data_IF_315211340435
#
_entry.id   IF_315211340435
#
_cell.length_a   1.000
_cell.length_b   1.000
_cell.length_c   1.000
_cell.angle_alpha   90.00
_cell.angle_beta   90.00
_cell.angle_gamma   90.00
#
_symmetry.space_group_name_H-M   'P 1'
#
loop_
_entity.id
_entity.type
_entity.pdbx_description
1 polymer ?
#
# COMPACT_ATOMS: atom_id res chain seq x y z
N UNK A 1 -12.76 -18.80 17.81
CA UNK A 1 -12.42 -20.02 17.44
C UNK A 1 -12.12 -20.88 18.73
N UNK A 2 -12.41 -21.81 19.68
CA UNK A 2 -11.36 -22.47 19.94
C UNK A 2 -10.71 -23.10 18.94
N UNK A 3 -9.28 -22.98 19.14
CA UNK A 3 -8.09 -23.46 18.49
C UNK A 3 -7.51 -24.72 19.91
N UNK A 4 -7.38 -25.45 18.93
CA UNK A 4 -6.97 -27.03 20.12
C UNK A 4 -5.44 -27.09 18.97
N UNK A 5 -4.39 -27.79 20.06
CA UNK A 5 -2.95 -28.29 20.00
C UNK A 5 -2.91 -28.71 18.24
N UNK A 6 -3.91 -29.79 17.80
CA UNK A 6 -4.13 -30.86 16.65
C UNK A 6 -4.34 -29.56 15.88
N UNK A 7 -5.09 -29.04 16.12
CA UNK A 7 -5.52 -27.46 15.01
C UNK A 7 -4.29 -26.88 14.41
N UNK A 8 -3.41 -26.41 15.33
CA UNK A 8 -2.48 -25.21 15.28
C UNK A 8 -1.06 -26.50 14.77
N UNK A 9 -1.02 -27.51 15.02
CA UNK A 9 -0.21 -28.50 14.37
C UNK A 9 -0.38 -28.97 13.34
N UNK A 10 -1.56 -28.98 12.51
CA UNK A 10 -1.86 -29.17 10.90
C UNK A 10 -1.37 -28.16 10.72
N UNK A 11 -1.82 -26.80 10.88
CA UNK A 11 -1.26 -25.30 10.14
C UNK A 11 -0.13 -25.55 10.35
N UNK A 12 1.04 -25.46 10.79
CA UNK A 12 2.60 -25.33 11.06
C UNK A 12 2.88 -26.06 10.46
N UNK A 13 2.69 -27.08 10.16
CA UNK A 13 2.99 -28.18 8.65
C UNK A 13 2.96 -27.21 7.66
N UNK A 14 2.12 -26.53 7.31
CA UNK A 14 1.49 -26.21 6.00
C UNK A 14 1.96 -24.41 5.91
N UNK A 15 2.59 -23.93 7.03
CA UNK A 15 2.90 -22.59 7.03
C UNK A 15 4.25 -23.06 7.21
N UNK A 16 5.31 -23.63 7.38
CA UNK A 16 6.57 -23.97 7.58
C UNK A 16 6.67 -23.10 9.08
N UNK A 17 7.96 -23.83 10.01
CA UNK A 17 7.85 -23.56 11.43
C UNK A 17 9.03 -22.44 11.32
N UNK A 18 9.66 -22.76 10.57
CA UNK A 18 10.70 -21.53 10.26
C UNK A 18 10.53 -19.56 10.00
N UNK A 19 8.91 -19.70 9.33
CA UNK A 19 8.23 -18.90 8.84
C UNK A 19 7.44 -17.81 10.60
N UNK A 20 6.98 -19.22 10.99
CA UNK A 20 5.97 -18.77 12.49
C UNK A 20 7.32 -18.19 13.36
N UNK A 21 8.80 -18.90 13.69
CA UNK A 21 9.20 -18.71 14.74
C UNK A 21 9.75 -17.25 14.23
N UNK A 22 10.09 -16.65 13.25
CA UNK A 22 10.52 -15.05 13.31
C UNK A 22 9.29 -14.44 13.88
N UNK A 23 8.27 -14.64 13.33
CA UNK A 23 6.93 -14.42 14.06
C UNK A 23 7.11 -14.56 16.04
N UNK A 24 7.08 -15.49 15.97
CA UNK A 24 7.11 -16.26 17.62
C UNK A 24 8.41 -15.19 18.83
N UNK A 25 9.56 -15.26 17.96
CA UNK A 25 10.98 -14.64 18.46
C UNK A 25 10.74 -12.85 18.58
N UNK A 26 10.43 -12.41 17.55
CA UNK A 26 10.05 -11.03 17.36
C UNK A 26 9.47 -10.52 17.88
N UNK A 27 7.86 -10.89 18.52
CA UNK A 27 6.98 -10.45 18.81
C UNK A 27 6.46 -10.92 20.24
N UNK A 28 7.79 -11.42 20.73
CA UNK A 28 7.70 -12.66 22.32
C UNK A 28 6.24 -13.18 22.72
N UNK A 29 5.59 -13.81 21.42
CA UNK A 29 4.68 -14.58 21.79
C UNK A 29 4.64 -15.74 22.28
N UNK A 30 3.63 -15.77 23.39
CA UNK A 30 3.58 -16.79 24.52
C UNK A 30 3.19 -18.24 24.30
N UNK A 31 1.96 -18.17 22.96
CA UNK A 31 1.75 -19.51 22.56
C UNK A 31 1.57 -19.35 20.95
N UNK A 32 1.23 -20.40 20.73
CA UNK A 32 0.94 -20.51 19.24
C UNK A 32 0.10 -19.98 18.75
N UNK A 33 -1.36 -19.40 19.17
CA UNK A 33 -2.71 -19.17 18.70
C UNK A 33 -2.07 -17.65 18.86
N UNK A 34 -1.30 -17.29 19.58
CA UNK A 34 -0.15 -15.61 19.34
C UNK A 34 0.08 -15.62 18.36
N UNK A 35 1.25 -16.56 18.01
CA UNK A 35 1.28 -16.41 16.53
C UNK A 35 0.77 -16.17 15.56
N UNK A 36 -0.14 -17.27 15.42
CA UNK A 36 -0.99 -17.32 14.31
C UNK A 36 -1.56 -16.19 14.49
N UNK A 37 -2.01 -15.70 15.44
CA UNK A 37 -2.60 -13.88 15.19
C UNK A 37 -1.94 -13.16 14.66
N UNK A 38 -0.30 -13.27 14.87
CA UNK A 38 0.32 -11.65 14.72
C UNK A 38 0.79 -12.16 13.00
N UNK A 39 0.80 -13.91 12.67
CA UNK A 39 0.99 -13.95 11.09
C UNK A 39 -0.47 -13.47 10.18
N UNK A 40 -1.46 -13.65 11.00
CA UNK A 40 -2.83 -13.04 10.55
C UNK A 40 -2.90 -11.72 10.45
N UNK A 41 -2.42 -10.71 11.59
CA UNK A 41 -2.01 -9.06 11.72
C UNK A 41 -1.06 -8.89 10.24
N UNK A 42 -0.32 -9.65 10.05
CA UNK A 42 0.80 -9.02 9.01
C UNK A 42 -0.06 -9.02 7.30
N UNK A 43 -1.10 -10.21 7.21
CA UNK A 43 -2.12 -10.35 5.91
C UNK A 43 -2.84 -9.13 6.17
N UNK A 44 -3.95 -8.85 7.76
CA UNK A 44 -5.04 -7.70 7.39
C UNK A 44 -3.78 -6.42 7.10
N UNK A 45 -2.82 -6.13 7.36
CA UNK A 45 -1.95 -5.35 6.93
C UNK A 45 -1.29 -4.80 5.14
N UNK A 46 -1.39 -6.26 5.06
CA UNK A 46 -0.95 -6.31 3.52
C UNK A 46 -2.54 -5.74 2.86
N UNK A 47 -3.38 -6.38 2.98
CA UNK A 47 -4.80 -5.83 2.68
C UNK A 47 -5.03 -4.49 2.70
N UNK A 48 -4.74 -3.96 3.88
CA UNK A 48 -5.13 -2.80 3.76
C UNK A 48 -4.18 -1.84 3.09
N UNK A 49 -3.31 -1.56 3.16
CA UNK A 49 -2.30 -1.02 2.29
C UNK A 49 -2.72 -0.90 0.74
N UNK A 50 -3.11 -2.06 0.42
CA UNK A 50 -3.13 -2.68 -1.26
C UNK A 50 -3.69 -1.63 -1.40
N UNK A 51 -5.33 -1.09 -1.22
CA UNK A 51 -6.24 0.38 -2.02
C UNK A 51 -5.52 1.73 -2.38
N UNK A 52 -4.65 1.66 -1.15
CA UNK A 52 -3.74 3.13 -1.71
C UNK A 52 -2.52 3.07 -2.49
N UNK A 53 -1.69 1.90 -2.22
CA UNK A 53 -1.02 1.31 -3.54
C UNK A 53 -1.19 1.35 -4.59
N UNK A 54 -2.40 0.61 -4.75
CA UNK A 54 -3.47 0.61 -6.16
C UNK A 54 -3.54 2.19 -6.54
N UNK A 55 -3.73 2.77 -6.22
CA UNK A 55 -4.22 4.37 -6.22
C UNK A 55 -3.03 5.33 -6.57
N UNK A 56 -1.77 4.92 -5.86
CA UNK A 56 -0.56 5.49 -6.56
C UNK A 56 -0.08 4.88 -7.10
N UNK A 57 -0.36 3.23 -7.76
CA UNK A 57 0.21 3.15 -9.35
C UNK A 57 -0.93 3.74 -9.94
N UNK A 58 -2.06 3.74 -10.22
CA UNK A 58 -2.74 4.23 -11.61
C UNK A 58 -2.96 6.02 -11.60
N UNK A 59 -2.75 6.62 -10.57
CA UNK A 59 -2.36 8.12 -10.26
C UNK A 59 -0.97 8.47 -11.20
N UNK A 60 0.22 7.35 -10.93
CA UNK A 60 1.68 7.64 -11.58
C UNK A 60 1.55 7.72 -12.48
N UNK A 61 1.02 6.34 -13.25
CA UNK A 61 0.51 5.62 -14.57
C UNK A 61 0.11 7.12 -15.90
N UNK A 62 -1.34 7.51 -15.24
CA UNK A 62 -1.76 8.12 -15.57
C UNK A 62 -1.16 9.79 -16.07
N UNK A 63 -0.91 10.43 -14.42
CA UNK A 63 -0.29 11.40 -14.77
C UNK A 63 1.10 11.55 -15.38
N UNK A 64 1.98 10.43 -15.79
CA UNK A 64 3.55 10.29 -16.75
C UNK A 64 2.30 10.48 -18.05
N UNK A 65 1.42 9.54 -18.24
CA UNK A 65 1.06 9.23 -19.52
C UNK A 65 0.44 10.14 -20.52
N UNK A 66 -0.42 10.98 -19.92
CA UNK A 66 -1.11 12.23 -20.00
C UNK A 66 -0.47 13.32 -20.22
N UNK A 67 0.78 13.53 -19.13
CA UNK A 67 1.75 14.40 -19.68
C UNK A 67 2.81 14.72 -20.89
N UNK A 68 3.03 13.08 -20.82
CA UNK A 68 4.11 13.00 -21.97
C UNK A 68 2.77 12.70 -23.35
N UNK A 69 1.92 12.58 -23.59
CA UNK A 69 0.50 12.59 -24.49
C UNK A 69 0.58 14.15 -24.71
N UNK A 70 0.33 14.94 -23.82
CA UNK A 70 0.42 16.52 -24.12
C UNK A 70 1.63 16.84 -24.78
N UNK A 71 2.84 16.49 -24.22
CA UNK A 71 4.20 17.27 -24.76
C UNK A 71 4.16 16.86 -26.35
N UNK A 72 4.21 15.41 -26.73
CA UNK A 72 3.92 14.89 -28.14
C UNK A 72 3.07 15.11 -28.72
N UNK A 73 2.23 16.28 -28.30
CA UNK A 73 1.16 16.89 -29.73
C UNK A 73 -0.23 16.40 -29.83
N UNK A 74 -0.17 15.41 -28.83
CA UNK A 74 -1.82 14.50 -28.36
C UNK A 74 -1.27 13.27 -28.68
N UNK A 75 0.17 12.81 -29.11
CA UNK A 75 0.34 11.22 -29.11
C UNK A 75 0.18 10.35 -28.03
N UNK A 76 -0.92 9.64 -28.06
CA UNK A 76 -1.28 8.62 -26.98
C UNK A 76 -0.72 7.08 -27.22
N UNK A 77 0.12 7.07 -28.34
CA UNK A 77 1.26 6.07 -28.25
C UNK A 77 2.39 6.78 -28.22
N UNK A 78 3.03 8.16 -27.45
CA UNK A 78 4.38 8.51 -27.00
C UNK A 78 5.60 7.48 -26.88
N UNK A 79 5.27 6.35 -26.33
CA UNK A 79 6.20 5.29 -25.44
C UNK A 79 6.94 4.52 -26.51
N UNK A 80 6.07 4.42 -28.05
CA UNK A 80 6.69 3.83 -29.15
C UNK A 80 7.59 4.86 -30.09
N UNK A 81 7.94 6.14 -29.50
CA UNK A 81 8.79 6.92 -30.37
C UNK A 81 9.96 6.46 -30.32
N UNK A 82 11.06 6.45 -31.14
CA UNK A 82 12.28 6.25 -31.26
C UNK A 82 13.48 6.75 -30.23
N UNK A 83 12.94 7.83 -29.43
CA UNK A 83 13.41 8.32 -28.68
C UNK A 83 13.56 7.59 -26.95
N UNK A 84 12.76 6.59 -27.27
CA UNK A 84 12.34 6.04 -26.14
C UNK A 84 12.38 4.41 -26.22
N UNK A 85 13.76 4.05 -26.81
CA UNK A 85 13.97 2.46 -27.14
C UNK A 85 13.39 1.57 -25.95
N UNK A 86 13.83 1.85 -24.97
CA UNK A 86 13.17 0.84 -23.62
C UNK A 86 12.00 1.17 -22.90
N UNK A 87 11.01 1.75 -23.46
CA UNK A 87 9.79 1.87 -23.51
C UNK A 87 9.29 1.19 -24.85
N UNK A 88 9.55 1.22 -26.13
CA UNK A 88 9.35 0.87 -26.79
C UNK A 88 9.05 -0.66 -26.56
N UNK A 89 10.33 -1.40 -26.90
CA UNK A 89 10.18 -2.76 -27.06
C UNK A 89 9.48 -3.48 -25.85
N UNK A 90 9.27 -2.68 -24.47
CA UNK A 90 8.32 -3.23 -23.38
C UNK A 90 6.80 -2.98 -23.89
N UNK A 91 6.66 -2.01 -24.28
CA UNK A 91 5.35 -1.79 -24.53
C UNK A 91 5.11 -2.92 -25.85
N UNK A 92 5.74 -2.95 -27.25
CA UNK A 92 5.45 -3.66 -28.26
C UNK A 92 5.08 -4.80 -28.24
N UNK A 93 5.19 -5.69 -27.06
CA UNK A 93 4.96 -6.84 -26.66
C UNK A 93 3.39 -6.94 -26.16
N UNK A 94 2.92 -5.98 -25.72
CA UNK A 94 1.32 -5.91 -25.80
C UNK A 94 0.42 -5.68 -26.93
N UNK A 95 1.30 -5.48 -28.30
CA UNK A 95 0.80 -5.49 -29.37
C UNK A 95 1.12 -6.62 -30.19
N UNK A 96 1.63 -7.56 -29.62
CA UNK A 96 2.03 -8.86 -30.41
C UNK A 96 1.38 -10.02 -29.30
N UNK A 97 1.01 -10.97 -30.57
CA UNK A 97 0.44 -12.20 -30.04
C UNK A 97 1.59 -13.08 -29.36
N UNK A 98 1.42 -14.51 -28.89
CA UNK A 98 2.61 -15.22 -28.02
C UNK A 98 3.60 -16.03 -28.89
N UNK A 99 3.02 -16.13 -30.30
CA UNK A 99 3.61 -16.42 -31.73
C UNK A 99 4.50 -15.39 -32.14
N UNK A 100 4.36 -14.08 -31.52
CA UNK A 100 5.51 -12.86 -32.26
C UNK A 100 4.27 -12.79 -33.19
N UNK A 101 3.51 -12.71 -33.96
CA UNK A 101 2.58 -12.45 -34.93
C UNK A 101 1.78 -10.76 -34.13
N UNK A 102 1.35 -9.85 -34.97
CA UNK A 102 0.60 -8.62 -34.39
C UNK A 102 -0.86 -8.94 -34.05
N UNK A 103 -1.06 -8.43 -33.26
CA UNK A 103 -2.29 -8.35 -32.79
C UNK A 103 -3.51 -7.39 -33.67
N UNK A 104 -4.77 -8.19 -33.88
CA UNK A 104 -5.56 -7.21 -35.18
C UNK A 104 -6.96 -7.12 -34.45
N UNK A 105 -7.68 -6.20 -34.69
CA UNK A 105 -7.00 -5.02 -34.47
C UNK A 105 -6.33 -4.69 -32.94
N UNK A 106 -4.97 -3.57 -33.41
CA UNK A 106 -4.32 -3.54 -32.91
C UNK A 106 -5.22 -3.21 -31.40
N UNK A 107 -4.49 -3.37 -30.20
CA UNK A 107 -5.03 -3.00 -29.21
C UNK A 107 -4.77 -1.05 -28.63
N UNK A 108 -6.03 -0.62 -28.07
CA UNK A 108 -5.81 0.68 -28.13
C UNK A 108 -4.55 1.41 -27.16
N UNK A 109 -4.06 2.72 -27.17
CA UNK A 109 -3.35 3.09 -26.24
C UNK A 109 -3.33 3.00 -24.70
N UNK A 110 -4.50 2.96 -24.54
CA UNK A 110 -5.22 2.97 -23.15
C UNK A 110 -5.20 1.56 -22.60
N UNK A 111 -5.67 1.07 -23.41
CA UNK A 111 -4.96 -0.82 -22.85
C UNK A 111 -4.15 -0.87 -23.04
N UNK A 112 -2.80 -0.70 -23.68
CA UNK A 112 -1.48 -1.03 -23.44
C UNK A 112 -0.86 -0.31 -22.32
N UNK A 113 -1.49 1.23 -21.85
CA UNK A 113 -1.18 1.90 -21.19
C UNK A 113 -1.69 0.88 -19.33
N UNK A 114 -2.99 0.70 -19.65
CA UNK A 114 -3.43 -0.21 -18.35
C UNK A 114 -2.59 -1.61 -18.03
N UNK A 115 -2.26 -2.13 -19.00
CA UNK A 115 -1.23 -3.21 -18.74
C UNK A 115 -0.31 -3.04 -18.28
N UNK A 116 0.55 -2.12 -18.71
CA UNK A 116 1.55 -1.63 -18.40
C UNK A 116 2.20 -2.00 -16.59
N UNK A 117 3.06 -2.97 -16.14
CA UNK A 117 3.36 -2.96 -14.58
C UNK A 117 3.92 -1.15 -13.50
N UNK A 118 3.37 -1.53 -13.05
CA UNK A 118 3.65 -0.51 -12.41
C UNK A 118 5.80 -0.29 -12.36
N UNK A 119 6.39 -0.70 -12.20
CA UNK A 119 7.72 -1.08 -12.43
C UNK A 119 8.12 -0.36 -14.00
N UNK A 120 7.14 -0.71 -14.75
CA UNK A 120 7.66 0.16 -16.27
C UNK A 120 7.37 1.29 -15.51
N UNK A 121 6.41 2.02 -14.98
CA UNK A 121 6.19 3.43 -14.81
C UNK A 121 7.14 4.00 -13.65
N UNK A 122 7.36 3.17 -12.62
CA UNK A 122 9.04 3.84 -11.81
C UNK A 122 9.98 3.84 -12.99
N UNK A 123 10.43 3.00 -13.73
CA UNK A 123 11.68 2.70 -14.77
C UNK A 123 11.10 4.25 -15.80
N UNK A 124 10.50 4.58 -15.72
CA UNK A 124 10.31 5.89 -16.74
C UNK A 124 10.80 7.37 -15.51
N UNK A 125 10.66 7.10 -14.41
CA UNK A 125 11.89 8.10 -13.28
C UNK A 125 13.01 8.04 -13.18
N UNK A 126 13.59 7.29 -14.16
CA UNK A 126 15.00 7.01 -14.32
C UNK A 126 15.92 8.36 -15.34
N UNK A 127 17.43 7.80 -14.79
CA UNK A 127 18.05 9.01 -16.15
C UNK A 127 18.17 8.69 -17.13
N UNK A 128 17.31 7.57 -17.60
CA UNK A 128 17.61 7.41 -19.09
C UNK A 128 16.41 8.09 -19.87
N UNK A 129 15.23 8.61 -19.04
CA UNK A 129 14.68 10.01 -19.86
C UNK A 129 14.70 11.07 -19.48
N UNK A 130 15.83 11.52 -18.96
CA UNK A 130 16.74 12.73 -18.80
C UNK A 130 17.49 13.48 -19.80
N UNK A 131 16.86 14.74 -20.23
CA UNK A 131 17.34 15.16 -21.28
C UNK A 131 16.95 16.87 -21.03
N UNK A 132 18.00 17.83 -20.32
CA UNK A 132 17.47 18.40 -19.48
C UNK A 132 18.59 19.90 -20.51
N UNK A 133 19.23 19.32 -21.80
CA UNK A 133 19.95 20.08 -22.62
C UNK A 133 18.82 20.56 -23.85
N UNK A 134 18.23 19.22 -24.47
CA UNK A 134 17.00 19.57 -25.80
C UNK A 134 15.75 19.39 -25.50
N UNK A 135 15.41 18.83 -24.14
CA UNK A 135 13.98 18.77 -24.02
C UNK A 135 13.30 17.84 -24.78
N UNK A 136 14.42 16.86 -25.11
CA UNK A 136 13.31 15.81 -26.15
C UNK A 136 12.90 14.37 -25.14
N UNK A 137 13.33 14.23 -24.42
CA UNK A 137 12.46 13.24 -23.24
C UNK A 137 11.97 13.77 -22.41
N UNK A 138 11.70 12.69 -21.69
CA UNK A 138 10.61 13.22 -20.69
C UNK A 138 11.02 14.46 -19.11
N UNK A 139 12.15 14.24 -18.99
CA UNK A 139 12.43 14.84 -17.81
C UNK A 139 13.68 15.76 -18.09
N UNK A 140 13.88 16.95 -17.50
CA UNK A 140 12.94 17.62 -15.96
C UNK A 140 11.45 18.12 -16.48
N UNK A 141 11.31 18.29 -17.43
CA UNK A 141 10.63 19.35 -18.25
C UNK A 141 9.00 19.15 -18.07
N UNK A 142 8.54 17.78 -17.65
CA UNK A 142 7.50 16.63 -17.55
C UNK A 142 6.86 17.07 -15.79
N UNK A 143 8.54 17.54 -14.84
CA UNK A 143 8.10 17.43 -13.63
C UNK A 143 6.78 18.40 -13.10
N UNK A 144 6.87 19.51 -13.31
CA UNK A 144 5.88 20.33 -13.11
C UNK A 144 4.42 19.89 -13.58
N UNK A 145 4.07 19.35 -14.47
CA UNK A 145 3.16 18.05 -15.42
C UNK A 145 2.51 17.25 -14.98
N UNK A 146 3.49 16.33 -14.31
CA UNK A 146 3.52 14.98 -14.22
C UNK A 146 3.19 15.13 -12.64
N UNK A 147 3.73 16.06 -12.04
CA UNK A 147 3.59 16.48 -10.37
C UNK A 147 3.73 17.67 -10.05
N UNK A 148 2.52 18.15 -9.74
CA UNK A 148 2.02 19.48 -9.85
C UNK A 148 2.34 20.14 -8.66
N UNK A 149 2.16 19.08 -7.64
CA UNK A 149 2.85 19.22 -6.33
C UNK A 149 3.43 18.93 -5.69
N UNK A 150 4.89 19.20 -6.55
CA UNK A 150 5.76 18.75 -6.02
C UNK A 150 6.75 19.59 -5.71
N UNK A 151 7.56 20.35 -4.85
CA UNK A 151 8.01 21.42 -4.73
C UNK A 151 9.55 20.93 -4.32
N UNK A 152 10.99 22.10 -4.30
CA UNK A 152 11.85 22.24 -3.74
C UNK A 152 12.53 20.63 -4.26
N UNK A 153 13.19 20.12 -2.90
CA UNK A 153 14.06 19.31 -3.07
C UNK A 153 13.54 18.11 -3.68
N UNK A 154 12.20 18.03 -3.40
CA UNK A 154 11.33 17.00 -3.88
C UNK A 154 11.09 16.78 -5.79
N UNK A 155 10.85 17.87 -5.86
CA UNK A 155 10.40 18.18 -7.44
C UNK A 155 11.69 17.80 -8.24
N UNK A 156 13.05 16.95 -7.89
CA UNK A 156 13.78 16.36 -8.78
C UNK A 156 13.48 15.08 -9.23
N UNK A 157 13.73 14.47 -9.81
CA UNK A 157 13.54 13.31 -11.05
C UNK A 157 14.04 12.12 -10.27
N UNK A 158 15.43 12.36 -9.54
CA UNK A 158 16.09 11.63 -8.15
C UNK A 158 15.24 11.42 -7.58
N UNK A 159 14.97 12.05 -6.48
CA UNK A 159 13.94 12.17 -5.40
C UNK A 159 12.71 11.39 -5.74
N UNK A 160 12.02 11.79 -6.84
CA UNK A 160 10.73 11.13 -7.28
C UNK A 160 11.06 9.81 -7.37
N UNK A 161 11.59 9.58 -8.39
CA UNK A 161 12.28 8.08 -8.54
C UNK A 161 13.10 7.41 -7.48
N UNK A 162 13.59 7.91 -6.23
CA UNK A 162 14.09 6.99 -5.05
C UNK A 162 12.32 6.65 -4.09
N UNK A 163 11.35 7.68 -4.87
CA UNK A 163 10.35 7.66 -3.72
C UNK A 163 9.04 6.67 -4.26
N UNK A 164 9.10 6.69 -5.76
CA UNK A 164 8.46 5.69 -6.59
C UNK A 164 9.12 4.00 -6.22
N UNK A 165 10.43 3.77 -6.25
CA UNK A 165 11.20 2.77 -5.94
C UNK A 165 10.75 1.96 -4.46
N UNK A 166 10.69 3.30 -3.60
CA UNK A 166 10.77 2.82 -2.65
C UNK A 166 9.18 2.09 -2.35
N UNK A 167 8.01 2.68 -2.92
CA UNK A 167 6.49 2.38 -3.07
C UNK A 167 6.40 0.60 -3.84
N UNK A 168 7.33 0.69 -4.98
CA UNK A 168 7.20 -0.71 -6.11
C UNK A 168 7.90 -1.77 -5.26
N UNK A 169 8.81 -1.56 -4.15
CA UNK A 169 9.52 -2.79 -3.23
C UNK A 169 8.81 -2.67 -2.64
N UNK A 170 8.07 -2.03 -1.52
CA UNK A 170 7.29 -2.16 -0.59
C UNK A 170 5.61 -3.32 -1.13
N UNK A 171 5.46 -2.46 -2.14
CA UNK A 171 4.16 -3.41 -3.08
C UNK A 171 4.23 -4.90 -3.48
N UNK A 172 5.81 -4.86 -4.02
CA UNK A 172 6.39 -6.52 -4.05
C UNK A 172 6.19 -7.18 -3.03
N UNK A 173 7.01 -6.90 -1.63
CA UNK A 173 6.97 -7.66 -0.42
C UNK A 173 4.98 -7.89 -0.36
N UNK A 174 4.08 -7.19 -0.34
CA UNK A 174 2.75 -7.38 0.03
C UNK A 174 2.50 -8.59 -0.94
N UNK A 175 2.81 -8.42 -2.32
CA UNK A 175 2.35 -9.10 -3.08
C UNK A 175 3.62 -10.32 -3.51
N UNK A 176 4.41 -10.85 -2.44
CA UNK A 176 5.01 -11.96 -2.11
C UNK A 176 4.62 -12.22 -0.93
N UNK A 177 4.03 -12.06 -0.20
CA UNK A 177 3.41 -11.98 1.30
C UNK A 177 4.61 -12.02 2.29
N UNK A 178 5.61 -11.43 2.06
CA UNK A 178 6.58 -10.96 3.21
C UNK A 178 6.65 -10.31 4.68
N UNK A 179 6.53 -10.64 5.57
CA UNK A 179 6.55 -9.96 6.85
C UNK A 179 7.16 -8.68 6.55
N UNK A 180 5.65 -8.02 6.82
CA UNK A 180 5.54 -6.32 6.38
C UNK A 180 6.84 -5.71 7.33
N UNK A 181 6.49 -5.66 8.70
CA UNK A 181 7.24 -5.68 10.00
C UNK A 181 8.91 -5.82 10.13
N UNK A 182 9.33 -6.57 9.42
CA UNK A 182 10.66 -7.02 9.50
C UNK A 182 11.36 -6.21 8.15
N UNK A 183 11.92 -4.47 8.31
CA UNK A 183 12.35 -3.86 7.57
C UNK A 183 13.10 -3.79 8.09
N UNK A 184 14.45 -3.58 6.83
CA UNK A 184 15.73 -3.72 6.47
C UNK A 184 16.55 -2.32 6.99
N UNK A 185 17.86 -1.97 7.44
CA UNK A 185 18.72 -1.34 7.31
C UNK A 185 18.80 -0.05 6.31
N UNK A 186 18.43 1.14 6.32
CA UNK A 186 18.68 1.54 5.29
C UNK A 186 20.43 2.13 5.04
N UNK A 187 21.28 1.52 4.03
CA UNK A 187 22.56 1.91 3.83
C UNK A 187 22.46 3.01 2.83
N UNK A 188 24.16 3.74 2.68
CA UNK A 188 24.60 4.54 1.72
C UNK A 188 24.83 3.16 0.65
N UNK A 189 25.46 4.31 -0.66
CA UNK A 189 26.28 3.37 -1.98
C UNK A 189 27.86 3.26 -1.34
N UNK A 190 28.16 3.30 0.22
CA UNK A 190 29.61 2.33 0.82
C UNK A 190 29.39 1.67 1.77
N UNK A 191 27.99 1.62 1.77
CA UNK A 191 27.69 -0.14 2.96
C UNK A 191 27.78 0.81 4.19
N UNK A 192 27.62 2.01 4.63
CA UNK A 192 27.24 2.16 5.73
C UNK A 192 25.47 2.30 6.03
N UNK A 193 25.43 2.18 7.17
CA UNK A 193 23.80 2.30 8.03
C UNK A 193 23.63 3.80 7.97
N UNK A 194 22.45 4.47 7.31
CA UNK A 194 22.07 5.50 7.58
C UNK A 194 21.08 5.23 8.28
N UNK A 195 20.35 4.47 8.79
CA UNK A 195 18.70 3.90 9.53
C UNK A 195 18.93 2.56 10.23
N UNK A 196 19.17 2.27 10.91
CA UNK A 196 18.86 0.92 11.53
C UNK A 196 17.03 0.83 11.22
N UNK A 197 16.72 -0.85 11.06
CA UNK A 197 15.55 -1.43 11.16
C UNK A 197 15.40 -1.55 12.21
N UNK A 198 13.86 -1.33 12.57
CA UNK A 198 13.18 -1.84 13.65
C UNK A 198 13.48 -3.14 14.50
N UNK A 199 13.43 -2.74 15.94
CA UNK A 199 13.95 -3.66 16.48
C UNK A 199 12.97 -4.63 17.78
N UNK A 200 11.95 -3.44 17.61
CA UNK A 200 10.44 -4.23 18.38
C UNK A 200 9.66 -4.05 17.73
N UNK A 201 8.17 -4.40 18.00
CA UNK A 201 7.04 -4.38 17.35
C UNK A 201 6.26 -2.71 17.22
N UNK A 202 6.84 -1.61 18.21
CA UNK A 202 6.20 -0.18 18.50
C UNK A 202 7.62 0.33 16.96
N UNK A 203 8.50 0.21 17.09
CA UNK A 203 9.03 0.54 16.00
C UNK A 203 8.72 0.19 14.42
N UNK A 204 8.58 -0.97 14.61
CA UNK A 204 7.62 -1.47 12.91
C UNK A 204 6.58 -0.79 12.84
N UNK A 205 5.63 -0.44 13.56
CA UNK A 205 4.30 -0.12 13.79
C UNK A 205 4.66 1.11 13.29
N UNK A 206 5.33 1.91 14.19
CA UNK A 206 6.11 3.63 13.54
C UNK A 206 6.45 3.55 12.43
N UNK A 207 7.40 2.62 11.84
CA UNK A 207 7.70 2.71 10.50
C UNK A 207 7.15 2.19 9.57
N UNK A 208 5.49 1.41 9.77
CA UNK A 208 4.85 1.28 8.69
C UNK A 208 3.81 2.57 8.45
N UNK A 209 3.47 3.04 9.78
CA UNK A 209 2.70 4.99 9.71
C UNK A 209 3.88 5.73 9.06
N UNK A 210 5.22 5.75 8.91
CA UNK A 210 5.36 6.58 8.22
C UNK A 210 5.92 6.54 6.22
N UNK A 211 5.48 4.81 6.14
CA UNK A 211 5.12 4.39 4.96
C UNK A 211 3.59 5.14 4.38
N UNK A 212 2.97 4.60 5.31
CA UNK A 212 1.50 5.37 4.78
C UNK A 212 2.20 6.78 4.63
N UNK A 213 2.21 7.47 5.25
CA UNK A 213 2.62 8.84 4.85
C UNK A 213 3.52 9.17 3.78
N UNK A 214 4.58 8.49 3.56
CA UNK A 214 5.42 8.64 2.19
C UNK A 214 4.60 7.99 0.59
N UNK A 215 3.44 7.10 1.16
CA UNK A 215 2.97 6.84 -0.12
C UNK A 215 1.72 7.71 -0.14
N UNK A 216 1.43 8.70 1.06
CA UNK A 216 0.18 9.59 0.67
C UNK A 216 0.64 11.01 -0.04
N UNK A 217 2.33 11.39 0.83
CA UNK A 217 2.70 12.13 -0.45
C UNK A 217 2.87 12.37 -1.54
N UNK A 218 3.54 11.42 -1.65
CA UNK A 218 3.55 10.38 -3.30
C UNK A 218 2.70 10.61 -4.13
N UNK A 219 1.33 10.45 -3.29
CA UNK A 219 -0.21 10.94 -4.12
C UNK A 219 -0.73 12.07 -4.05
N UNK A 220 0.37 12.79 -2.98
CA UNK A 220 -0.38 14.25 -3.48
C UNK A 220 -0.08 15.23 -4.72
N UNK A 221 1.31 14.56 -4.38
CA UNK A 221 2.63 15.34 -5.67
C UNK A 221 1.65 14.96 -6.82
N UNK A 222 1.03 14.04 -7.19
CA UNK A 222 -0.01 13.97 -8.63
C UNK A 222 -1.24 14.63 -8.45
N UNK A 223 -1.74 14.55 -7.59
CA UNK A 223 -3.49 14.63 -7.25
C UNK A 223 -3.42 15.29 -5.56
N UNK A 224 -4.11 16.28 -5.94
CA UNK A 224 -4.62 16.57 -4.43
C UNK A 224 -5.94 15.94 -4.07
N UNK A 225 -7.03 15.51 -5.10
CA UNK A 225 -8.38 15.64 -5.12
C UNK A 225 -8.30 14.09 -4.78
N UNK A 226 -7.37 13.09 -5.81
CA UNK A 226 -7.24 11.63 -5.83
C UNK A 226 -6.45 11.84 -3.85
N UNK A 227 -5.79 12.20 -3.32
CA UNK A 227 -5.14 12.10 -1.78
C UNK A 227 -7.03 12.68 -0.69
N UNK A 228 -7.23 13.88 -1.18
CA UNK A 228 -8.72 14.12 -0.43
C UNK A 228 -9.47 12.71 -1.06
N UNK A 229 -10.10 12.34 -1.90
CA UNK A 229 -10.92 11.55 -1.59
C UNK A 229 -10.42 10.19 -0.82
N UNK A 230 -9.36 9.59 -0.88
CA UNK A 230 -8.89 8.40 -0.14
C UNK A 230 -9.17 9.63 1.35
N UNK A 231 -8.54 9.57 1.75
CA UNK A 231 -8.93 10.30 2.81
C UNK A 231 -10.50 10.33 3.68
N UNK A 232 -11.15 11.17 2.39
CA UNK A 232 -12.46 11.27 3.06
C UNK A 232 -13.16 10.11 3.14
N UNK A 233 -12.55 9.31 2.31
CA UNK A 233 -13.77 8.05 2.28
C UNK A 233 -13.03 7.19 3.31
N UNK A 234 -12.50 7.68 4.26
CA UNK A 234 -11.36 7.07 5.43
C UNK A 234 -10.50 5.81 5.39
N UNK A 235 -10.00 6.03 3.84
CA UNK A 235 -9.10 4.72 3.60
C UNK A 235 -7.86 5.22 4.50
N UNK A 236 -7.41 6.26 4.63
CA UNK A 236 -5.88 6.53 5.69
C UNK A 236 -6.16 6.13 7.18
N UNK A 237 -7.19 6.27 7.90
CA UNK A 237 -7.58 6.09 9.38
C UNK A 237 -7.51 4.42 9.35
N UNK A 238 -8.00 3.68 8.41
CA UNK A 238 -8.49 2.53 8.50
C UNK A 238 -6.61 1.37 8.09
N UNK A 239 -5.71 2.10 7.58
CA UNK A 239 -4.69 1.82 7.10
C UNK A 239 -3.63 1.82 8.46
N UNK A 240 -3.88 2.85 9.03
CA UNK A 240 -3.16 3.28 10.24
C UNK A 240 -4.11 2.61 11.82
N UNK A 241 -5.10 2.26 11.72
CA UNK A 241 -5.90 1.35 12.74
C UNK A 241 -5.15 -0.08 12.53
N UNK A 242 -5.37 -0.36 11.67
CA UNK A 242 -4.43 -1.67 11.47
C UNK A 242 -3.03 -1.68 12.04
N UNK A 243 -2.57 -0.99 11.36
CA UNK A 243 -0.75 -0.17 11.77
C UNK A 243 -0.98 0.21 12.95
N UNK A 244 -1.55 -0.59 14.15
CA UNK A 244 -1.06 0.22 15.44
C UNK A 244 -1.13 -1.20 15.78
N UNK A 245 -0.86 -0.40 17.46
CA UNK A 245 -0.48 -1.48 18.70
C UNK A 245 -1.66 -2.46 19.06
N UNK A 246 -2.99 -1.70 18.77
CA UNK A 246 -4.12 -2.20 19.46
C UNK A 246 -5.05 -3.30 18.31
N UNK A 247 -4.47 -2.70 17.21
CA UNK A 247 -4.72 -3.80 16.46
C UNK A 247 -3.69 -5.27 16.55
N UNK A 248 -2.21 -5.28 16.92
CA UNK A 248 -1.56 -5.77 17.07
C UNK A 248 -1.89 -6.54 18.20
N UNK A 249 -2.00 -6.57 19.34
CA UNK A 249 -2.93 -7.07 20.36
C UNK A 249 -4.29 -7.56 20.21
N UNK A 250 -5.02 -6.63 19.62
CA UNK A 250 -6.28 -7.76 19.34
C UNK A 250 -5.94 -8.96 18.46
N UNK A 251 -5.26 -8.79 17.39
CA UNK A 251 -4.73 -10.42 16.76
C UNK A 251 -4.14 -11.13 17.66
N UNK A 252 -3.31 -10.69 18.67
CA UNK A 252 -2.93 -11.46 19.86
C UNK A 252 -3.94 -12.29 20.94
N UNK A 253 -5.03 -11.53 20.13
CA UNK A 253 -6.18 -12.04 21.30
C UNK A 253 -5.71 -11.84 23.04
N UNK A 254 -4.87 -10.53 22.78
CA UNK A 254 -4.81 -9.75 23.89
C UNK A 254 -6.05 -9.08 24.45
N UNK A 255 -7.00 -9.30 25.72
CA UNK A 255 -7.77 -7.78 25.96
C UNK A 255 -7.69 -6.41 26.03
N UNK A 256 -8.10 -6.12 25.30
CA UNK A 256 -7.84 -4.32 25.05
C UNK A 256 -9.14 -3.51 25.45
N UNK A 257 -9.15 -2.85 26.15
CA UNK A 257 -10.38 -2.51 26.36
C UNK A 257 -11.89 -3.08 26.05
N UNK A 258 -12.40 -4.00 27.11
CA UNK A 258 -13.73 -4.77 27.35
C UNK A 258 -14.73 -3.29 26.97
N UNK A 259 -15.81 -3.02 25.61
CA UNK A 259 -16.11 -2.61 25.79
C UNK A 259 -17.78 -3.11 26.05
N UNK A 260 -18.97 -2.31 26.89
CA UNK A 260 -19.88 -2.79 26.85
C UNK A 260 -20.99 -2.17 25.34
N UNK A 261 -21.76 -3.13 25.09
CA UNK A 261 -22.59 -2.65 23.64
C UNK A 261 -23.44 -1.27 23.40
N UNK A 262 -23.83 -0.50 24.88
CA UNK A 262 -23.53 0.68 25.29
C UNK A 262 -22.60 1.88 24.52
N UNK A 263 -21.37 1.42 25.21
CA UNK A 263 -20.21 2.21 25.49
C UNK A 263 -19.68 2.04 23.93
N UNK A 264 -19.73 0.94 22.97
CA UNK A 264 -19.60 0.95 21.60
C UNK A 264 -20.47 1.60 20.69
N UNK A 265 -21.68 1.83 21.20
CA UNK A 265 -22.79 2.80 20.46
C UNK A 265 -22.96 3.81 20.80
N UNK A 266 -22.19 4.78 22.18
CA UNK A 266 -21.89 5.99 21.85
C UNK A 266 -20.53 6.27 21.54
N UNK A 267 -19.42 5.55 21.31
CA UNK A 267 -18.34 6.02 20.56
C UNK A 267 -18.43 6.16 18.99
N UNK A 268 -19.35 5.35 18.89
CA UNK A 268 -19.92 5.05 16.77
C UNK A 268 -20.90 6.75 17.13
N UNK A 269 -21.89 6.55 17.60
CA UNK A 269 -22.19 7.79 17.44
C UNK A 269 -21.78 9.27 17.53
N UNK A 270 -20.70 9.21 18.54
CA UNK A 270 -19.28 10.30 18.79
C UNK A 270 -18.87 10.39 17.41
N UNK A 271 -18.26 9.80 16.75
CA UNK A 271 -17.55 9.78 15.75
C UNK A 271 -18.35 10.13 14.38
N UNK A 272 -19.75 9.45 14.60
CA UNK A 272 -20.42 10.28 13.14
C UNK A 272 -20.69 11.70 13.34
N UNK A 273 -21.18 11.75 14.71
CA UNK A 273 -21.17 13.23 14.78
C UNK A 273 -20.30 14.54 14.52
N UNK A 274 -18.78 13.69 14.91
CA UNK A 274 -17.92 14.40 14.85
C UNK A 274 -17.05 14.53 13.41
N UNK A 275 -18.00 13.79 12.44
CA UNK A 275 -17.48 13.79 11.04
C UNK A 275 -16.40 12.58 10.68
N UNK A 276 -15.81 12.11 12.35
CA UNK A 276 -14.40 11.27 12.17
C UNK A 276 -14.80 9.99 11.20
N UNK A 277 -13.81 9.58 10.21
CA UNK A 277 -13.95 7.97 10.50
C UNK A 277 -14.26 7.03 11.54
N UNK A 278 -14.34 5.69 11.18
CA UNK A 278 -14.88 4.74 12.85
C UNK A 278 -14.11 3.44 11.75
N UNK A 279 -13.31 3.38 11.81
CA UNK A 279 -12.26 2.65 12.13
C UNK A 279 -11.97 1.73 13.36
N UNK A 280 -11.83 0.98 13.73
CA UNK A 280 -11.18 0.51 15.11
C UNK A 280 -11.64 -1.17 15.49
N UNK A 281 -10.93 -1.68 16.36
CA UNK A 281 -11.04 -3.02 16.87
C UNK A 281 -12.01 -2.67 18.26
N UNK A 282 -12.87 -3.64 18.61
CA UNK A 282 -13.60 -3.51 19.95
C UNK A 282 -13.95 -5.05 19.94
N UNK A 283 -13.80 -5.06 21.54
CA UNK A 283 -14.20 -5.89 21.89
C UNK A 283 -15.78 -5.84 23.11
N UNK A 284 -16.17 -6.96 22.45
CA UNK A 284 -17.85 -7.05 23.39
C UNK A 284 -18.29 -8.72 24.03
N UNK A 285 -18.19 -8.19 25.32
CA UNK A 285 -18.32 -9.24 26.49
C UNK A 285 -19.83 -9.45 26.06
N UNK A 286 -20.58 -11.00 25.98
CA UNK A 286 -22.07 -11.21 25.33
C UNK A 286 -22.26 -11.29 26.67
N UNK A 287 -24.11 -11.04 26.28
CA UNK A 287 -24.96 -11.23 27.57
C UNK A 287 -24.99 -12.47 28.40
N UNK A 288 -25.11 -12.46 29.84
CA UNK A 288 -25.29 -13.79 29.74
C UNK A 288 -26.78 -14.98 29.37
N UNK A 289 -26.98 -14.26 28.25
CA UNK A 289 -27.78 -15.59 27.63
C UNK A 289 -27.50 -15.75 26.35
N UNK A 290 -27.93 -16.82 25.47
CA UNK A 290 -27.74 -17.13 24.21
C UNK A 290 -26.59 -18.34 23.75
N UNK A 291 -26.65 -18.36 22.87
CA UNK A 291 -25.14 -19.47 22.07
C UNK A 291 -24.03 -18.90 22.34
N UNK A 292 -23.42 -17.72 22.85
CA UNK A 292 -22.51 -16.66 22.37
C UNK A 292 -21.63 -16.88 24.38
N UNK A 293 -22.51 -17.51 25.10
CA UNK A 293 -22.96 -16.78 26.59
C UNK A 293 -21.29 -16.70 27.13
N UNK A 294 -21.14 -15.57 27.45
CA UNK A 294 -19.56 -15.62 28.05
C UNK A 294 -18.34 -15.67 27.49
N UNK A 295 -18.72 -15.55 26.23
CA UNK A 295 -17.05 -15.28 25.29
C UNK A 295 -17.08 -13.76 24.95
N UNK A 296 -16.28 -13.18 24.49
CA UNK A 296 -15.42 -11.98 24.33
C UNK A 296 -15.54 -12.19 22.65
N UNK A 297 -16.39 -11.17 22.02
CA UNK A 297 -16.54 -11.26 20.90
C UNK A 297 -15.42 -10.16 20.01
N UNK A 298 -15.00 -10.33 18.70
CA UNK A 298 -13.87 -9.25 18.41
C UNK A 298 -14.63 -9.22 16.85
N UNK A 299 -14.39 -7.40 17.08
CA UNK A 299 -15.19 -6.89 16.55
C UNK A 299 -13.99 -5.80 15.05
N UNK A 300 -13.68 -5.82 14.36
CA UNK A 300 -13.05 -4.92 13.31
C UNK A 300 -14.16 -4.33 12.33
N UNK A 301 -14.34 -2.78 12.82
CA UNK A 301 -14.99 -1.92 12.16
C UNK A 301 -14.09 -1.21 11.21
N UNK A 302 -15.02 -1.31 9.58
CA UNK A 302 -14.59 -0.85 8.92
C UNK A 302 -15.40 0.21 8.35
N UNK A 303 -15.38 1.89 8.84
CA UNK A 303 -16.26 2.79 7.61
C UNK A 303 -15.64 3.59 6.62
N UNK A 304 -15.98 3.20 5.13
CA UNK A 304 -16.09 3.41 4.23
C UNK A 304 -16.83 4.33 3.85
N UNK A 305 -16.88 5.82 3.75
CA UNK A 305 -17.67 6.74 3.00
C UNK A 305 -18.06 6.46 1.59
N UNK A 306 -19.10 5.81 1.18
CA UNK A 306 -19.27 6.21 -0.51
C UNK A 306 -19.52 7.61 -0.67
N UNK A 307 -18.79 8.01 -2.19
CA UNK A 307 -18.77 9.56 -2.34
C UNK A 307 -20.33 9.97 -2.29
N UNK A 308 -21.08 11.24 -1.97
CA UNK A 308 -22.21 11.34 -2.59
C UNK A 308 -21.75 12.62 -3.80
N UNK A 309 -22.66 12.43 -4.56
CA UNK A 309 -22.90 13.25 -5.90
C UNK A 309 -23.67 14.38 -5.21
N UNK A 310 -23.33 15.58 -4.73
CA UNK A 310 -24.30 17.13 -4.93
C UNK A 310 -24.75 17.63 -6.21
N UNK A 311 -25.98 17.33 -6.13
CA UNK A 311 -26.22 18.02 -7.57
C UNK A 311 -26.33 19.18 -7.92
#
# INVERSE_FOLDING_TARGET
MQVDQSFIDALEVKLSSPRLDAYRTYFACKNDAEVIGVYQWNKAIATAFFPLLQATEVTLRNSIHNAAKSKYSGNSEWFRMNRFPKAKKKSEQLYKKRDGSWITPPPTADMVVSQLTFGFWVNMLTGNYDDPVHNNKLWPSLIPVAFPNAHGSQATRAYLHRRFNFIKDFRNRIGHYEPLWKIKDTIDGGGNILRYGPRTPEESISRLQEYIDLILEALKWMSHERYDFLVGIGLEEHVREVCSLDALKHYQGIENNPFSINKLKTELLSKVKNNEAISGFYELKTAPKGLLKGETIFLDIKHLRPPKYLP
#
